data_IF_607470567691
#
_entry.id   IF_607470567691
#
_cell.length_a   1.000
_cell.length_b   1.000
_cell.length_c   1.000
_cell.angle_alpha   90.00
_cell.angle_beta   90.00
_cell.angle_gamma   90.00
#
_symmetry.space_group_name_H-M   'P 1'
#
loop_
_entity.id
_entity.type
_entity.pdbx_description
1 polymer ?
#
# COMPACT_ATOMS: atom_id res chain seq x y z
N UNK A 1 12.47 34.67 16.90
CA UNK A 1 12.87 34.20 17.71
C UNK A 1 12.56 32.70 17.35
N UNK A 2 11.64 32.37 16.34
CA UNK A 2 11.02 31.35 15.67
C UNK A 2 12.22 30.81 14.67
N UNK A 3 13.05 31.69 13.79
CA UNK A 3 14.38 31.06 13.36
C UNK A 3 15.18 30.75 13.47
N UNK A 4 15.34 29.84 14.86
CA UNK A 4 16.55 29.51 15.72
C UNK A 4 16.03 28.07 15.77
N UNK A 5 15.06 27.50 15.85
CA UNK A 5 14.41 26.51 16.08
C UNK A 5 14.94 25.11 15.29
N UNK A 6 15.21 24.06 15.90
CA UNK A 6 15.68 22.84 14.86
C UNK A 6 14.33 22.18 14.90
N UNK A 7 13.91 21.73 14.05
CA UNK A 7 12.76 20.71 13.54
C UNK A 7 13.54 19.10 13.23
N UNK A 8 12.50 18.23 13.72
CA UNK A 8 13.15 17.23 13.58
C UNK A 8 11.53 16.01 13.40
N UNK A 9 12.14 15.66 11.81
CA UNK A 9 10.76 15.04 11.32
C UNK A 9 11.57 13.80 11.11
N UNK A 10 10.11 12.79 11.31
CA UNK A 10 10.60 11.38 10.97
C UNK A 10 9.99 10.61 10.38
N UNK A 11 10.00 9.79 9.28
CA UNK A 11 9.08 9.04 8.43
C UNK A 11 9.24 7.37 8.85
N UNK A 12 8.69 6.92 8.68
CA UNK A 12 8.21 5.29 8.66
C UNK A 12 7.51 4.97 7.23
N UNK A 13 8.75 4.52 6.36
CA UNK A 13 8.71 3.20 5.15
C UNK A 13 8.98 2.27 5.33
N UNK A 14 8.34 1.50 4.45
CA UNK A 14 8.11 -0.25 3.63
C UNK A 14 9.86 0.37 3.36
N UNK A 15 10.83 -1.01 3.98
CA UNK A 15 11.92 -1.48 3.10
C UNK A 15 11.68 -1.72 2.31
N UNK A 16 12.59 -1.48 1.31
CA UNK A 16 12.95 -1.39 -0.73
C UNK A 16 13.78 -1.31 -1.22
N UNK A 17 15.05 -1.65 -0.33
CA UNK A 17 16.14 -1.87 -1.39
C UNK A 17 16.47 -1.63 -2.65
N UNK A 18 15.20 -1.60 -4.30
CA UNK A 18 15.52 -1.38 -5.20
C UNK A 18 14.00 -1.45 -5.56
N UNK A 19 12.74 -1.52 -4.77
CA UNK A 19 11.63 -0.73 -5.84
C UNK A 19 11.89 0.84 -5.74
N UNK A 20 11.68 0.96 -7.17
CA UNK A 20 11.36 2.60 -7.83
C UNK A 20 10.60 3.37 -7.08
N UNK A 21 9.35 2.72 -7.04
CA UNK A 21 8.40 3.69 -6.12
C UNK A 21 9.15 4.01 -4.47
N UNK A 22 9.09 3.11 -3.73
CA UNK A 22 9.56 3.98 -2.54
C UNK A 22 10.67 4.63 -3.13
N UNK A 23 11.51 4.26 -3.32
CA UNK A 23 12.95 5.15 -3.81
C UNK A 23 12.69 6.60 -4.16
N UNK A 24 11.35 6.83 -5.16
CA UNK A 24 10.89 7.75 -5.30
C UNK A 24 10.22 9.03 -4.23
N UNK A 25 9.65 8.18 -3.70
CA UNK A 25 9.31 8.64 -2.60
C UNK A 25 10.01 9.33 -1.69
N UNK A 26 11.02 7.83 -1.33
CA UNK A 26 12.18 8.96 -0.24
C UNK A 26 12.85 10.10 -0.53
N UNK A 27 13.15 9.97 -2.04
CA UNK A 27 13.71 11.23 -2.61
C UNK A 27 12.92 12.39 -2.78
N UNK A 28 11.78 11.92 -2.88
CA UNK A 28 10.95 13.35 -2.37
C UNK A 28 10.71 14.23 -1.11
N UNK A 29 10.60 13.03 -0.52
CA UNK A 29 10.97 13.96 0.85
C UNK A 29 11.75 14.48 1.15
N UNK A 30 13.56 14.11 1.04
CA UNK A 30 15.08 14.67 1.20
C UNK A 30 14.75 15.75 0.81
N UNK A 31 14.45 15.53 -0.57
CA UNK A 31 13.82 17.19 -1.59
C UNK A 31 13.58 18.40 -0.85
N UNK A 32 12.04 18.17 -0.06
CA UNK A 32 11.33 19.02 0.59
C UNK A 32 12.20 19.36 1.58
N UNK A 33 13.48 18.94 2.17
CA UNK A 33 13.95 19.58 3.20
C UNK A 33 15.30 19.88 2.73
N UNK A 34 15.50 19.76 1.72
CA UNK A 34 16.59 20.57 0.93
C UNK A 34 16.16 21.79 0.15
N UNK A 35 14.57 21.66 -0.16
CA UNK A 35 14.09 23.03 -0.81
C UNK A 35 13.95 23.92 0.17
N UNK A 36 13.93 23.72 1.96
CA UNK A 36 13.48 24.50 2.97
C UNK A 36 14.53 25.04 3.93
N UNK A 37 16.00 25.40 2.52
CA UNK A 37 17.06 25.57 3.67
C UNK A 37 17.02 26.84 4.58
N UNK A 38 15.57 27.46 4.50
CA UNK A 38 15.61 28.80 5.18
C UNK A 38 15.17 28.24 6.96
N UNK A 39 14.94 26.80 6.72
CA UNK A 39 14.61 26.09 8.09
C UNK A 39 15.75 25.27 8.43
N UNK A 40 15.68 25.09 9.83
CA UNK A 40 16.68 23.84 10.28
C UNK A 40 15.91 22.93 10.78
N UNK A 41 15.33 21.69 9.22
CA UNK A 41 14.96 21.05 8.82
C UNK A 41 15.97 19.79 9.55
N UNK A 42 15.69 18.86 9.84
CA UNK A 42 16.46 17.50 10.03
C UNK A 42 15.22 15.99 9.34
N UNK A 43 15.38 15.21 8.44
CA UNK A 43 14.40 14.30 8.16
C UNK A 43 15.28 12.73 8.84
N UNK A 44 15.04 11.89 9.95
CA UNK A 44 15.15 10.59 9.95
C UNK A 44 14.28 9.54 9.20
N UNK A 45 14.54 8.67 8.44
CA UNK A 45 13.91 7.49 8.07
C UNK A 45 14.26 6.24 8.84
N UNK A 46 12.74 5.82 9.52
CA UNK A 46 12.94 4.24 9.83
C UNK A 46 12.11 3.33 8.70
N UNK A 47 12.92 1.96 8.68
CA UNK A 47 12.29 0.97 7.73
C UNK A 47 12.04 0.01 8.19
N UNK A 48 10.60 -0.65 7.92
CA UNK A 48 9.86 -2.27 8.23
C UNK A 48 9.57 -2.78 7.27
N UNK A 49 9.79 -3.93 7.61
CA UNK A 49 9.32 -5.03 6.69
C UNK A 49 8.10 -5.13 6.47
N UNK A 50 7.53 -5.19 5.43
CA UNK A 50 6.11 -4.87 5.14
C UNK A 50 5.24 -6.30 5.55
N UNK A 51 5.65 -7.47 5.98
CA UNK A 51 5.39 -8.72 6.15
C UNK A 51 5.64 -9.15 7.54
N UNK A 52 6.03 -7.97 7.97
CA UNK A 52 6.12 -8.51 9.35
C UNK A 52 6.09 -7.12 10.61
N UNK A 53 4.66 -7.62 11.22
CA UNK A 53 3.74 -7.12 12.14
C UNK A 53 4.68 -6.47 12.82
N UNK A 54 5.96 -6.68 13.72
CA UNK A 54 6.87 -6.78 14.91
C UNK A 54 7.94 -5.85 13.74
N UNK A 55 8.15 -5.88 12.88
CA UNK A 55 9.33 -4.61 12.53
C UNK A 55 8.68 -3.31 12.67
N UNK A 56 7.35 -3.56 12.17
CA UNK A 56 6.62 -1.87 12.09
C UNK A 56 6.91 -1.51 13.74
N UNK A 57 6.53 -2.29 14.60
CA UNK A 57 6.22 -1.25 16.06
C UNK A 57 8.18 -1.01 16.45
N UNK A 58 9.11 -2.25 16.07
CA UNK A 58 10.39 -1.80 16.43
C UNK A 58 11.04 -0.71 15.43
N UNK A 59 10.16 -0.12 14.33
CA UNK A 59 11.07 0.73 13.91
C UNK A 59 9.76 2.36 14.11
N UNK A 60 8.66 1.63 14.58
CA UNK A 60 7.78 3.19 15.56
C UNK A 60 8.90 3.41 17.28
N UNK A 61 8.87 2.71 17.63
CA UNK A 61 10.32 2.92 19.06
C UNK A 61 11.31 3.27 18.88
N UNK A 62 11.94 3.18 17.28
CA UNK A 62 13.36 3.70 17.53
C UNK A 62 12.59 5.58 16.80
N UNK A 63 11.62 5.88 16.21
CA UNK A 63 11.06 7.02 15.84
C UNK A 63 10.79 7.71 17.31
N UNK A 64 10.00 7.02 18.22
CA UNK A 64 9.99 7.69 19.37
C UNK A 64 10.91 8.00 20.03
N UNK A 65 11.83 7.52 20.34
CA UNK A 65 12.93 7.54 21.08
C UNK A 65 13.95 8.83 20.25
N UNK A 66 13.69 9.24 19.30
CA UNK A 66 14.25 10.83 18.37
C UNK A 66 13.52 11.63 19.00
N UNK A 67 12.01 11.81 19.51
CA UNK A 67 11.46 13.02 19.71
C UNK A 67 11.08 14.10 18.57
N UNK A 68 10.29 12.82 17.76
CA UNK A 68 9.98 13.81 16.86
C UNK A 68 9.31 14.98 16.95
N UNK A 69 9.46 16.21 16.18
CA UNK A 69 8.27 17.42 15.87
C UNK A 69 6.81 17.34 14.98
N UNK A 70 7.47 16.13 14.19
CA UNK A 70 6.21 15.54 13.61
C UNK A 70 6.56 14.03 12.82
N UNK A 71 5.88 13.08 12.63
CA UNK A 71 5.68 12.17 11.88
C UNK A 71 5.40 11.75 10.11
N UNK A 72 5.71 11.68 9.12
CA UNK A 72 5.10 10.64 8.28
C UNK A 72 5.29 9.35 8.06
N UNK A 73 4.02 9.02 7.97
CA UNK A 73 3.76 7.05 8.42
C UNK A 73 3.22 6.98 6.93
N UNK A 74 3.86 5.14 6.42
CA UNK A 74 3.21 4.84 5.85
C UNK A 74 2.35 3.77 6.70
N UNK A 75 0.88 3.59 7.02
CA UNK A 75 0.50 2.48 7.53
C UNK A 75 0.95 1.16 6.74
N UNK A 76 0.82 -0.13 7.72
CA UNK A 76 0.93 -1.12 7.72
C UNK A 76 -0.14 -1.98 8.15
N UNK A 77 -0.06 -2.61 9.32
CA UNK A 77 -0.90 -3.16 10.19
C UNK A 77 -2.13 -2.27 11.33
N UNK A 78 -3.20 -2.50 11.14
CA UNK A 78 -4.50 -1.71 11.80
C UNK A 78 -3.51 -1.15 13.30
N UNK A 79 -3.50 -2.46 14.00
CA UNK A 79 -3.55 -2.64 15.27
C UNK A 79 -2.35 -1.73 16.18
N UNK A 80 -1.10 -2.06 15.23
CA UNK A 80 0.17 -1.80 15.70
C UNK A 80 0.69 -0.15 14.94
N UNK A 81 -0.19 -0.23 13.93
CA UNK A 81 -0.17 1.81 13.48
C UNK A 81 -1.35 2.40 14.28
N UNK A 82 -2.32 2.01 14.84
CA UNK A 82 -3.75 2.61 15.96
C UNK A 82 -2.74 2.70 17.37
N UNK A 83 -1.68 2.03 17.90
CA UNK A 83 -1.08 1.89 18.73
C UNK A 83 -0.33 3.17 18.97
N UNK A 84 0.83 3.38 17.89
CA UNK A 84 1.64 3.88 17.28
C UNK A 84 1.08 5.91 17.56
N UNK A 85 -0.30 5.82 16.25
CA UNK A 85 -0.56 7.05 16.28
C UNK A 85 -1.68 7.70 17.47
N UNK A 86 -1.81 6.67 18.26
CA UNK A 86 -2.51 7.24 19.82
C UNK A 86 -1.55 7.69 20.37
N UNK A 87 -0.22 7.23 20.70
CA UNK A 87 1.07 7.29 21.35
C UNK A 87 1.25 9.24 20.94
N UNK A 88 1.03 9.04 19.65
CA UNK A 88 1.56 10.55 19.14
C UNK A 88 0.77 12.02 19.58
N UNK A 89 -0.62 10.94 19.01
CA UNK A 89 -2.18 12.20 19.71
C UNK A 89 -1.57 12.82 21.35
N UNK A 90 -1.24 11.81 21.87
CA UNK A 90 -1.02 12.07 23.29
C UNK A 90 -0.20 12.92 24.13
N UNK A 91 0.49 13.15 23.04
CA UNK A 91 2.22 14.12 23.32
C UNK A 91 1.61 15.26 22.20
N UNK A 92 0.65 15.07 21.79
CA UNK A 92 0.50 16.51 20.63
C UNK A 92 1.75 16.70 19.25
N UNK A 93 1.94 15.47 18.93
CA UNK A 93 2.90 15.03 17.76
C UNK A 93 2.01 15.04 16.89
N UNK A 94 2.34 15.81 15.53
CA UNK A 94 1.23 16.12 14.21
C UNK A 94 1.85 15.23 13.29
N UNK A 95 0.99 14.05 12.71
CA UNK A 95 1.46 12.82 11.69
C UNK A 95 0.37 13.39 10.38
N UNK A 96 1.46 12.78 9.20
CA UNK A 96 0.81 12.41 8.44
C UNK A 96 0.35 10.81 7.73
N UNK A 97 -0.32 10.77 7.06
CA UNK A 97 -0.23 9.34 7.10
C UNK A 97 0.06 9.68 4.95
N UNK A 98 0.74 8.43 4.40
CA UNK A 98 1.26 8.50 2.95
C UNK A 98 1.27 6.79 2.59
N UNK A 99 0.45 6.99 1.16
CA UNK A 99 0.38 6.04 0.35
C UNK A 99 -1.16 5.21 0.75
N UNK A 100 -1.09 5.16 2.47
CA UNK A 100 -2.25 4.06 2.83
C UNK A 100 -2.83 5.07 4.17
N UNK A 101 -4.35 4.87 4.30
CA UNK A 101 -4.65 5.24 4.91
C UNK A 101 -5.24 3.96 5.84
N UNK A 102 -5.94 4.49 7.29
CA UNK A 102 -6.41 4.05 8.09
C UNK A 102 -7.79 4.77 8.26
N UNK A 103 -8.97 4.12 8.04
CA UNK A 103 -10.05 4.97 8.42
C UNK A 103 -10.35 5.67 9.81
N UNK A 104 -9.96 4.62 10.75
CA UNK A 104 -10.63 5.10 12.35
C UNK A 104 -9.48 6.22 12.80
N UNK A 105 -8.42 6.52 11.73
CA UNK A 105 -7.43 7.39 12.63
C UNK A 105 -7.64 8.36 11.93
N UNK A 106 -7.68 10.24 12.48
CA UNK A 106 -7.40 11.27 11.77
C UNK A 106 -6.18 11.85 11.92
N UNK A 107 -5.07 11.75 10.55
CA UNK A 107 -4.14 12.31 10.65
C UNK A 107 -4.18 14.13 10.16
N UNK A 108 -2.97 14.57 10.79
CA UNK A 108 -3.23 15.99 10.44
C UNK A 108 -3.78 15.99 8.60
N UNK A 109 -3.17 15.16 7.91
CA UNK A 109 -3.15 14.91 6.43
C UNK A 109 -2.84 13.44 5.94
N UNK A 110 -3.91 13.17 4.64
CA UNK A 110 -3.33 11.67 4.20
C UNK A 110 -3.01 12.36 2.22
N UNK A 111 -1.54 11.86 2.23
CA UNK A 111 -0.98 11.65 0.80
C UNK A 111 -1.47 10.54 0.12
N UNK A 112 -2.21 9.95 -0.50
CA UNK A 112 -2.51 9.15 -1.05
C UNK A 112 -3.50 8.98 -2.27
N UNK A 113 -3.65 8.11 -2.75
CA UNK A 113 -4.96 7.31 -3.55
C UNK A 113 -6.27 6.97 -2.30
N UNK A 114 -7.43 7.23 -3.08
CA UNK A 114 -8.59 6.20 -2.63
C UNK A 114 -8.68 4.94 -2.74
N UNK A 115 -8.27 3.81 -2.10
CA UNK A 115 -7.92 2.69 -2.95
C UNK A 115 -9.60 2.37 -3.59
N UNK A 116 -10.15 2.09 -2.79
CA UNK A 116 -11.79 1.58 -2.97
C UNK A 116 -12.00 2.05 -3.78
N UNK A 117 -12.69 3.59 -4.13
CA UNK A 117 -13.04 4.27 -5.48
C UNK A 117 -11.83 3.94 -6.57
N UNK A 118 -10.40 3.51 -6.63
CA UNK A 118 -9.62 3.00 -7.53
C UNK A 118 -9.94 2.04 -8.28
N UNK A 119 -10.44 0.54 -7.20
CA UNK A 119 -10.76 -0.24 -7.49
C UNK A 119 -11.77 -0.77 -8.44
N UNK A 120 -13.16 -0.13 -7.99
CA UNK A 120 -14.47 0.38 -8.46
C UNK A 120 -14.30 1.21 -10.01
N UNK A 121 -13.34 2.46 -9.73
CA UNK A 121 -13.11 2.82 -11.20
C UNK A 121 -12.43 1.45 -12.63
N UNK A 122 -11.56 1.10 -11.48
CA UNK A 122 -10.72 -0.26 -12.56
C UNK A 122 -11.95 -1.01 -12.58
N UNK A 123 -12.66 -1.37 -12.34
CA UNK A 123 -14.13 -2.40 -12.77
C UNK A 123 -14.69 -1.48 -14.05
N UNK A 124 -14.90 -0.64 -14.15
CA UNK A 124 -15.47 0.05 -14.88
C UNK A 124 -14.31 -0.06 -16.38
N UNK A 125 -13.06 0.54 -16.30
CA UNK A 125 -12.31 0.55 -16.97
C UNK A 125 -11.97 -1.04 -17.53
N UNK A 126 -12.08 -1.79 -16.75
CA UNK A 126 -11.69 -3.45 -17.49
C UNK A 126 -12.79 -3.78 -18.07
N UNK A 127 -14.16 -3.81 -17.56
CA UNK A 127 -15.19 -4.18 -18.31
C UNK A 127 -15.56 -2.85 -19.67
N UNK A 128 -15.00 -1.94 -20.15
CA UNK A 128 -14.91 -1.34 -21.14
C UNK A 128 -14.09 -2.06 -22.11
N UNK A 129 -13.10 -2.82 -22.08
CA UNK A 129 -12.29 -3.30 -22.40
C UNK A 129 -12.67 -4.78 -23.07
N UNK A 130 -13.52 -5.57 -21.50
CA UNK A 130 -13.38 -7.15 -21.44
C UNK A 130 -15.00 -7.32 -22.16
N UNK A 131 -15.48 -6.22 -22.30
CA UNK A 131 -16.58 -5.99 -22.86
C UNK A 131 -18.60 -7.12 -21.90
N UNK A 132 -19.17 -6.78 -22.66
CA UNK A 132 -20.28 -7.37 -21.74
C UNK A 132 -20.67 -8.78 -21.63
N UNK A 133 -20.10 -9.46 -22.68
CA UNK A 133 -19.88 -10.60 -22.71
C UNK A 133 -18.91 -11.80 -21.73
N UNK A 134 -18.28 -10.96 -21.24
CA UNK A 134 -17.46 -11.57 -20.51
C UNK A 134 -18.37 -12.07 -19.06
N UNK A 135 -17.94 -13.49 -19.16
CA UNK A 135 -18.86 -14.63 -17.95
C UNK A 135 -17.35 -14.99 -16.81
N UNK A 136 -16.16 -15.12 -17.11
CA UNK A 136 -15.33 -15.42 -16.06
C UNK A 136 -14.03 -14.11 -16.13
N UNK A 137 -13.68 -13.47 -15.26
CA UNK A 137 -12.71 -12.75 -14.92
C UNK A 137 -11.50 -13.56 -13.79
N UNK A 138 -10.44 -13.51 -13.87
CA UNK A 138 -9.18 -14.35 -13.06
C UNK A 138 -9.01 -12.52 -12.50
N UNK A 139 -8.67 -12.77 -11.45
CA UNK A 139 -8.15 -12.03 -10.55
C UNK A 139 -6.80 -12.50 -9.94
N UNK A 140 -5.49 -12.37 -10.49
CA UNK A 140 -4.37 -12.87 -9.83
C UNK A 140 -3.92 -12.07 -8.56
N UNK A 141 -3.93 -12.37 -7.14
CA UNK A 141 -2.87 -11.82 -6.58
C UNK A 141 -1.94 -12.01 -6.65
N UNK A 142 -0.74 -11.38 -5.76
CA UNK A 142 0.95 -11.89 -5.36
C UNK A 142 0.84 -12.00 -4.16
N UNK A 143 1.19 -12.49 -3.30
CA UNK A 143 1.15 -12.98 -1.87
C UNK A 143 2.32 -13.45 -1.49
N UNK A 144 3.15 -13.09 -0.43
CA UNK A 144 4.62 -12.87 0.34
C UNK A 144 4.03 -13.69 1.79
N UNK A 145 4.84 -14.67 2.16
CA UNK A 145 4.24 -15.36 3.53
C UNK A 145 2.29 -15.34 3.99
N UNK A 146 2.08 -15.76 3.29
CA UNK A 146 0.47 -15.90 3.03
C UNK A 146 -0.06 -14.60 3.52
N UNK A 147 0.25 -13.68 2.98
CA UNK A 147 -0.35 -12.01 3.31
C UNK A 147 -0.15 -11.46 1.55
N UNK A 148 -1.30 -10.58 1.06
CA UNK A 148 -0.79 -9.29 0.41
C UNK A 148 0.44 -8.44 0.91
N UNK A 149 0.57 -7.46 -0.42
CA UNK A 149 1.98 -6.57 -0.08
C UNK A 149 1.49 -5.73 0.84
N UNK A 150 0.12 -5.08 0.43
CA UNK A 150 -0.73 -3.87 0.71
C UNK A 150 -2.01 -3.96 1.16
N UNK A 151 -2.37 -3.20 2.29
CA UNK A 151 -4.18 -3.11 2.52
C UNK A 151 -4.70 -2.42 1.25
N UNK A 152 -3.90 -1.27 0.49
CA UNK A 152 -4.24 -1.09 -1.16
C UNK A 152 -4.47 -1.48 -2.08
N UNK A 153 -3.94 -3.17 -1.89
CA UNK A 153 -4.67 -4.35 -3.00
C UNK A 153 -5.91 -4.42 -2.49
N UNK A 154 -5.80 -4.77 -1.48
CA UNK A 154 -7.02 -5.40 -0.48
C UNK A 154 -8.51 -4.62 -1.04
N UNK A 155 -8.21 -3.36 -0.46
CA UNK A 155 -9.49 -2.11 -0.70
C UNK A 155 -9.64 -1.72 -2.22
N UNK A 156 -8.44 -2.08 -3.11
CA UNK A 156 -9.03 -2.08 -4.50
C UNK A 156 -9.73 -3.21 -5.18
N UNK A 157 -9.23 -4.57 -4.64
CA UNK A 157 -10.24 -5.74 -4.84
C UNK A 157 -11.43 -5.18 -4.08
N UNK A 158 -11.92 -5.20 -3.29
CA UNK A 158 -13.30 -4.72 -2.77
C UNK A 158 -13.95 -3.73 -3.63
N UNK A 159 -13.08 -2.87 -4.02
CA UNK A 159 -14.14 -2.06 -4.71
C UNK A 159 -14.61 -2.37 -6.34
N UNK A 160 -13.49 -2.86 -6.76
CA UNK A 160 -13.43 -3.91 -7.57
C UNK A 160 -14.68 -4.60 -7.65
N UNK A 161 -15.03 -5.97 -6.79
CA UNK A 161 -15.76 -7.00 -6.99
C UNK A 161 -17.14 -6.08 -6.62
N UNK A 162 -17.39 -5.30 -5.50
CA UNK A 162 -18.54 -3.80 -6.00
C UNK A 162 -19.19 -3.12 -7.47
N UNK A 163 -18.00 -2.79 -8.26
CA UNK A 163 -18.35 -2.68 -9.29
C UNK A 163 -19.26 -4.10 -9.93
N UNK A 164 -18.42 -4.77 -9.94
CA UNK A 164 -18.70 -6.30 -10.87
C UNK A 164 -19.81 -6.33 -10.01
N UNK A 165 -20.39 -6.83 -9.17
CA UNK A 165 -21.56 -7.27 -8.24
C UNK A 165 -23.02 -6.56 -8.76
N UNK A 166 -22.17 -5.17 -8.96
CA UNK A 166 -23.26 -4.29 -8.81
C UNK A 166 -24.09 -4.04 -10.46
N UNK A 167 -22.95 -4.19 -11.58
CA UNK A 167 -23.62 -3.79 -12.52
C UNK A 167 -23.22 -5.44 -13.86
N UNK A 168 -22.71 -6.29 -12.98
CA UNK A 168 -22.08 -7.45 -13.74
C UNK A 168 -22.21 -8.76 -13.31
N UNK A 169 -23.37 -9.12 -12.42
CA UNK A 169 -23.65 -10.09 -11.46
C UNK A 169 -23.36 -11.76 -11.71
N UNK A 170 -23.60 -11.53 -12.87
CA UNK A 170 -23.49 -12.67 -14.41
C UNK A 170 -21.97 -12.90 -14.48
N UNK A 171 -21.31 -12.25 -14.03
CA UNK A 171 -19.81 -11.89 -14.77
C UNK A 171 -19.11 -12.80 -13.20
N UNK A 172 -18.59 -13.79 -13.35
CA UNK A 172 -17.63 -14.85 -12.08
C UNK A 172 -16.55 -14.01 -11.92
N UNK A 173 -16.04 -13.78 -10.66
CA UNK A 173 -14.57 -13.02 -10.49
C UNK A 173 -13.54 -14.55 -9.68
N UNK A 174 -13.34 -15.50 -10.21
CA UNK A 174 -12.31 -16.11 -10.00
C UNK A 174 -11.11 -15.99 -9.33
N UNK A 175 -9.81 -16.18 -8.31
CA UNK A 175 -9.06 -15.91 -7.72
C UNK A 175 -8.04 -16.95 -8.43
N UNK A 176 -6.57 -16.33 -8.41
CA UNK A 176 -5.31 -17.25 -8.24
C UNK A 176 -4.73 -16.53 -7.62
N UNK A 177 -4.24 -17.28 -6.01
CA UNK A 177 -3.26 -16.74 -5.70
C UNK A 177 -1.81 -16.93 -5.72
N UNK A 178 -0.91 -16.58 -5.84
CA UNK A 178 0.41 -16.70 -6.21
C UNK A 178 1.25 -16.70 -5.53
N UNK A 179 2.49 -17.03 -4.42
CA UNK A 179 2.87 -17.18 -3.59
C UNK A 179 4.47 -16.98 -4.05
N UNK A 180 5.04 -15.67 -3.88
CA UNK A 180 6.31 -14.64 -3.71
C UNK A 180 7.46 -15.52 -3.97
N UNK A 181 7.29 -16.31 -2.79
CA UNK A 181 8.55 -17.27 -2.12
C UNK A 181 8.65 -18.43 -2.50
N UNK A 182 7.13 -19.08 -3.35
CA UNK A 182 6.94 -20.20 -4.07
C UNK A 182 8.17 -21.03 -5.27
N UNK A 183 8.51 -21.97 -4.61
CA UNK A 183 9.15 -23.38 -5.50
C UNK A 183 8.76 -23.17 -6.92
N UNK A 184 7.82 -23.19 -6.80
CA UNK A 184 6.57 -23.45 -8.27
C UNK A 184 7.01 -21.89 -9.02
N UNK A 185 7.16 -21.73 -10.20
CA UNK A 185 7.52 -20.86 -11.35
C UNK A 185 5.84 -20.17 -11.63
N UNK A 186 5.32 -18.80 -11.63
CA UNK A 186 4.53 -18.55 -11.64
C UNK A 186 3.56 -18.89 -12.90
N UNK A 187 4.37 -19.01 -14.47
CA UNK A 187 3.84 -19.34 -15.55
C UNK A 187 3.18 -20.82 -15.00
N UNK A 188 3.55 -21.88 -14.49
CA UNK A 188 3.36 -23.25 -14.01
C UNK A 188 1.60 -23.12 -13.54
N UNK A 189 1.85 -22.25 -12.50
CA UNK A 189 0.31 -22.71 -12.27
C UNK A 189 -0.79 -21.50 -12.53
N UNK A 190 -0.23 -20.64 -13.23
CA UNK A 190 -1.21 -19.81 -14.11
C UNK A 190 -1.62 -20.68 -15.29
N UNK A 191 -1.09 -21.09 -15.95
CA UNK A 191 -0.78 -22.74 -17.26
C UNK A 191 -1.56 -23.60 -16.77
N UNK A 192 -1.29 -23.68 -15.63
CA UNK A 192 -2.47 -24.87 -15.19
C UNK A 192 -3.77 -24.60 -14.55
N UNK A 193 -3.80 -23.71 -13.91
CA UNK A 193 -5.16 -22.92 -13.69
C UNK A 193 -5.72 -22.20 -15.20
N UNK A 194 -5.54 -21.67 -16.45
CA UNK A 194 -6.07 -21.48 -17.45
C UNK A 194 -6.65 -22.46 -18.32
N UNK A 195 -5.61 -24.24 -18.05
CA UNK A 195 -6.40 -25.42 -18.69
C UNK A 195 -7.38 -25.80 -17.59
N UNK A 196 -7.95 -25.70 -16.53
CA UNK A 196 -8.59 -25.69 -15.76
C UNK A 196 -9.28 -24.65 -16.41
N UNK A 197 -9.40 -23.59 -16.36
CA UNK A 197 -10.92 -22.65 -16.75
C UNK A 197 -10.23 -22.02 -18.49
N UNK A 198 -10.72 -22.72 -19.38
CA UNK A 198 -10.48 -22.52 -21.05
C UNK A 198 -11.54 -21.54 -21.39
N UNK A 199 -12.41 -21.02 -20.60
CA UNK A 199 -13.25 -19.67 -20.32
C UNK A 199 -12.50 -18.33 -20.18
N UNK A 200 -11.81 -18.16 -19.12
CA UNK A 200 -11.39 -17.40 -18.81
C UNK A 200 -10.22 -16.53 -19.55
N UNK A 201 -10.57 -15.20 -20.21
CA UNK A 201 -9.88 -14.69 -21.32
C UNK A 201 -9.46 -13.16 -20.87
N UNK A 202 -9.65 -12.74 -19.78
CA UNK A 202 -9.26 -11.64 -19.03
C UNK A 202 -9.07 -11.82 -17.66
N UNK A 203 -7.76 -11.07 -17.47
CA UNK A 203 -6.68 -10.99 -15.97
C UNK A 203 -7.08 -9.60 -15.13
N UNK A 204 -7.01 -9.43 -14.34
CA UNK A 204 -6.79 -8.23 -13.73
C UNK A 204 -6.25 -8.40 -12.61
N UNK A 205 -4.91 -7.63 -12.21
CA UNK A 205 -4.25 -7.46 -10.26
C UNK A 205 -4.25 -6.21 -10.31
N UNK A 206 -3.82 -6.04 -8.70
CA UNK A 206 -3.86 -5.11 -8.19
C UNK A 206 -2.59 -4.75 -7.61
N UNK A 207 -1.42 -5.56 -7.80
CA UNK A 207 -0.29 -5.49 -7.28
C UNK A 207 0.49 -4.54 -8.17
N UNK A 208 1.50 -3.58 -7.79
CA UNK A 208 2.32 -3.21 -8.79
C UNK A 208 3.77 -4.06 -9.13
N UNK A 209 3.75 -5.07 -9.18
CA UNK A 209 4.54 -6.63 -9.29
C UNK A 209 4.22 -7.18 -10.74
N UNK A 210 3.05 -6.80 -11.15
CA UNK A 210 2.07 -6.65 -12.73
C UNK A 210 3.26 -7.46 -13.63
N UNK A 211 4.53 -6.92 -13.65
CA UNK A 211 5.24 -7.59 -14.53
C UNK A 211 5.78 -8.68 -14.25
N UNK A 212 5.82 -9.24 -13.40
CA UNK A 212 6.34 -10.51 -12.88
C UNK A 212 5.35 -11.28 -13.78
N UNK A 213 4.22 -11.93 -13.51
CA UNK A 213 3.10 -12.60 -14.09
C UNK A 213 3.19 -12.43 -15.38
#
# INVERSE_FOLDING_TARGET
LAYNRKYTFCCLLPDHDRNAYWTNVEKGLQQCILNRGDFHLSLITEYYDQFEGSSFAAAAERIWDKKPDGVVIVPQNFDVTQAFCRRLQEQDIPFVFLDSNVPEIEPLAFFGQDSLKSGYFAGRIFMMQAGEHARRILLMKLMSKGRVASRQQEYREVGFREYMTTYYPDCEVVELSLQLDGEDGYESRIRAFLDEHPDVRHCITFCSRAYIL
#
